data_IF_497868416861
#
_entry.id   IF_497868416861
#
_cell.length_a   1.000
_cell.length_b   1.000
_cell.length_c   1.000
_cell.angle_alpha   90.00
_cell.angle_beta   90.00
_cell.angle_gamma   90.00
#
_symmetry.space_group_name_H-M   'P 1'
#
loop_
_entity.id
_entity.type
_entity.pdbx_description
1 polymer ?
#
# COMPACT_ATOMS: atom_id res chain seq x y z
N UNK A 1 -20.52 -16.22 3.72
CA UNK A 1 -19.73 -16.34 2.66
C UNK A 1 -18.45 -15.11 2.61
N UNK A 2 -16.95 -15.06 3.20
CA UNK A 2 -15.90 -14.35 2.63
C UNK A 2 -15.77 -14.10 1.61
N UNK A 3 -16.24 -12.94 0.74
CA UNK A 3 -16.12 -12.32 -0.85
C UNK A 3 -14.64 -11.65 -0.61
N UNK A 4 -13.88 -12.13 -1.21
CA UNK A 4 -12.54 -11.57 -1.58
C UNK A 4 -12.66 -10.48 -3.24
N UNK A 5 -13.38 -9.54 -2.76
CA UNK A 5 -13.79 -8.16 -3.52
C UNK A 5 -12.48 -8.12 -4.85
N UNK A 6 -12.00 -8.95 -5.52
CA UNK A 6 -11.04 -9.11 -7.02
C UNK A 6 -11.43 -8.81 -7.68
N UNK A 7 -11.39 -7.49 -8.68
CA UNK A 7 -11.94 -7.22 -9.59
C UNK A 7 -10.86 -7.10 -10.84
N UNK A 8 -11.21 -7.17 -11.85
CA UNK A 8 -10.39 -6.91 -13.36
C UNK A 8 -8.77 -7.32 -13.50
N UNK A 9 -7.71 -6.52 -13.14
CA UNK A 9 -6.43 -7.05 -13.45
C UNK A 9 -5.94 -8.00 -11.66
N UNK A 10 -6.52 -7.91 -10.98
CA UNK A 10 -6.45 -8.06 -9.49
C UNK A 10 -6.99 -9.42 -9.51
N UNK A 11 -8.48 -9.73 -9.87
CA UNK A 11 -8.51 -11.27 -9.98
C UNK A 11 -7.81 -11.90 -11.04
N UNK A 12 -7.47 -11.60 -12.28
CA UNK A 12 -6.89 -11.98 -13.24
C UNK A 12 -5.51 -12.47 -12.64
N UNK A 13 -4.67 -12.20 -11.91
CA UNK A 13 -3.70 -12.11 -10.81
C UNK A 13 -3.81 -13.35 -10.03
N UNK A 14 -4.51 -12.71 -9.20
CA UNK A 14 -4.96 -14.02 -8.59
C UNK A 14 -4.92 -15.36 -8.59
N UNK A 15 -5.94 -15.72 -9.53
CA UNK A 15 -5.93 -16.84 -10.49
C UNK A 15 -4.70 -17.39 -11.06
N UNK A 16 -3.91 -16.69 -11.55
CA UNK A 16 -2.32 -17.54 -11.72
C UNK A 16 -1.90 -17.67 -10.99
N UNK A 17 -1.58 -17.12 -9.44
CA UNK A 17 -0.76 -17.06 -8.46
C UNK A 17 -1.31 -17.91 -7.69
N UNK A 18 -2.41 -18.68 -7.49
CA UNK A 18 -3.30 -19.85 -6.85
C UNK A 18 -2.85 -21.27 -7.88
N UNK A 19 -2.86 -20.47 -9.18
CA UNK A 19 -2.17 -22.12 -9.90
C UNK A 19 -0.43 -22.44 -9.86
N UNK A 20 0.25 -21.27 -9.43
CA UNK A 20 1.39 -21.39 -9.10
C UNK A 20 2.03 -21.93 -7.47
N UNK A 21 0.79 -21.65 -6.59
CA UNK A 21 1.30 -22.41 -5.29
C UNK A 21 -0.21 -23.16 -4.92
N UNK A 22 0.44 -24.17 -4.69
CA UNK A 22 -0.90 -25.27 -4.42
C UNK A 22 -0.97 -25.48 -2.47
N UNK A 23 -0.40 -24.78 -2.01
CA UNK A 23 -0.66 -25.16 -0.51
C UNK A 23 -0.56 -23.96 0.16
N UNK A 24 -0.86 -23.13 0.25
CA UNK A 24 -0.30 -21.42 0.89
C UNK A 24 -1.35 -21.51 1.47
N UNK A 25 -0.92 -20.89 2.81
CA UNK A 25 -2.34 -20.15 3.68
C UNK A 25 -2.62 -18.59 3.59
N UNK A 26 -3.24 -18.39 4.26
CA UNK A 26 -4.28 -16.95 4.04
C UNK A 26 -2.90 -15.61 4.35
N UNK A 27 -2.27 -15.97 5.24
CA UNK A 27 -0.92 -15.30 5.42
C UNK A 27 0.16 -14.83 4.50
N UNK A 28 0.27 -16.04 3.79
CA UNK A 28 1.42 -16.17 2.40
C UNK A 28 0.96 -15.11 1.71
N UNK A 29 -0.55 -15.27 0.91
CA UNK A 29 -1.37 -14.69 -0.07
C UNK A 29 -1.71 -13.09 0.61
N UNK A 30 -2.12 -12.74 1.86
CA UNK A 30 -1.51 -11.17 2.15
C UNK A 30 -0.44 -10.74 1.95
N UNK A 31 0.94 -11.46 2.04
CA UNK A 31 1.93 -11.10 1.88
C UNK A 31 2.20 -10.39 0.35
N UNK A 32 1.68 -11.73 -0.55
CA UNK A 32 2.05 -11.67 -2.13
C UNK A 32 1.31 -10.21 -2.58
N UNK A 33 -0.26 -10.11 -2.15
CA UNK A 33 -0.97 -9.34 -2.48
C UNK A 33 -0.44 -7.74 -2.30
N UNK A 34 -0.05 -7.83 -1.01
CA UNK A 34 0.95 -6.60 -0.52
C UNK A 34 1.69 -6.26 -1.45
N UNK A 35 2.96 -7.12 -1.45
CA UNK A 35 3.94 -7.03 -2.37
C UNK A 35 3.66 -6.72 -3.69
N UNK A 36 2.79 -7.32 -4.25
CA UNK A 36 2.44 -6.91 -5.55
C UNK A 36 1.73 -5.31 -6.43
N UNK A 37 0.52 -5.00 -5.36
CA UNK A 37 -0.41 -3.98 -5.11
C UNK A 37 0.31 -3.04 -4.12
N UNK A 38 0.67 -2.89 -3.07
CA UNK A 38 1.14 -1.75 -2.17
C UNK A 38 2.02 -0.86 -3.12
N UNK A 39 1.44 0.07 -2.87
CA UNK A 39 2.43 1.28 -3.54
C UNK A 39 3.23 1.64 -2.00
N UNK A 40 4.86 2.07 -2.97
CA UNK A 40 5.67 2.46 -1.48
C UNK A 40 5.50 3.49 -0.21
N UNK A 41 4.52 4.24 -1.24
CA UNK A 41 3.15 5.54 -0.47
C UNK A 41 3.10 4.84 0.43
N UNK A 42 2.29 3.68 0.46
CA UNK A 42 1.30 3.24 1.46
C UNK A 42 1.73 2.29 2.59
N UNK A 43 2.97 2.24 2.76
CA UNK A 43 4.13 1.61 4.16
C UNK A 43 3.85 2.10 5.40
N UNK A 44 3.26 3.57 5.08
CA UNK A 44 3.13 4.80 5.99
C UNK A 44 2.42 5.70 5.42
N UNK A 45 1.41 6.04 5.23
CA UNK A 45 0.95 6.69 5.35
C UNK A 45 0.79 8.34 5.53
N UNK A 46 1.71 8.52 6.64
CA UNK A 46 2.46 9.42 7.61
C UNK A 46 3.94 9.59 7.29
N UNK A 47 4.29 8.66 6.52
CA UNK A 47 6.23 9.09 6.04
C UNK A 47 6.52 10.07 5.58
N UNK A 48 5.66 10.68 4.80
CA UNK A 48 5.92 12.23 4.57
C UNK A 48 5.98 13.03 5.35
N UNK A 49 4.80 13.32 6.43
CA UNK A 49 4.56 14.04 7.34
C UNK A 49 5.72 13.72 8.65
N UNK A 50 6.28 12.54 8.67
CA UNK A 50 7.49 12.15 9.79
C UNK A 50 8.45 12.59 9.22
N UNK A 51 9.04 12.65 8.28
CA UNK A 51 9.89 13.40 7.60
C UNK A 51 9.81 14.67 7.59
N UNK A 52 8.70 15.29 7.48
CA UNK A 52 8.68 17.04 7.38
C UNK A 52 9.80 17.32 8.50
N UNK A 53 10.19 18.53 8.44
CA UNK A 53 11.07 19.38 9.53
C UNK A 53 11.00 20.69 8.91
N UNK A 54 10.86 21.73 10.18
CA UNK A 54 10.69 23.38 9.49
C UNK A 54 12.20 23.26 9.88
N UNK A 55 12.60 23.87 8.33
CA UNK A 55 14.37 24.30 8.32
C UNK A 55 14.04 25.93 8.39
N UNK A 56 13.58 26.92 7.63
CA UNK A 56 13.28 28.16 7.59
C UNK A 56 12.03 28.74 7.93
N UNK A 57 11.43 29.27 7.75
CA UNK A 57 10.22 29.61 8.22
C UNK A 57 9.11 28.85 8.70
N UNK A 58 8.13 29.43 9.16
CA UNK A 58 7.10 28.90 9.98
C UNK A 58 5.94 28.23 8.91
N UNK A 59 5.85 29.70 7.99
CA UNK A 59 4.91 29.93 6.66
C UNK A 59 5.11 28.83 5.58
N UNK A 60 6.62 28.09 5.55
CA UNK A 60 6.94 26.98 4.42
C UNK A 60 6.96 25.88 5.10
N UNK A 61 7.03 25.84 6.31
CA UNK A 61 6.74 24.65 6.61
C UNK A 61 5.15 23.66 6.44
N UNK A 62 4.13 25.28 7.13
CA UNK A 62 3.12 25.06 6.95
C UNK A 62 2.13 24.66 5.59
N UNK A 63 2.76 25.41 4.73
CA UNK A 63 2.14 25.21 2.88
C UNK A 63 2.97 23.77 2.66
N UNK A 64 4.22 23.17 2.84
CA UNK A 64 4.49 21.75 3.09
C UNK A 64 3.86 20.90 3.71
N UNK A 65 3.29 21.60 4.78
CA UNK A 65 2.92 20.26 5.28
C UNK A 65 0.80 19.73 5.22
N UNK A 66 0.23 21.30 4.18
CA UNK A 66 -0.82 21.38 3.87
C UNK A 66 -1.02 20.22 2.64
N UNK A 67 0.21 20.22 1.71
CA UNK A 67 0.09 19.14 1.04
C UNK A 67 0.43 17.88 0.92
N UNK A 68 0.07 17.40 2.16
CA UNK A 68 -0.14 15.85 2.51
C UNK A 68 -1.21 15.51 3.63
N UNK A 69 -1.73 16.43 3.97
CA UNK A 69 -3.11 16.48 4.74
C UNK A 69 -4.26 16.38 3.51
#
# INVERSE_FOLDING_TARGET
AVMVALEGKALSWFQWWETCHSDIGWEDFKLAILERFQTSATLNPFAALLALKQEETVEEYVEQFEKFA
#
